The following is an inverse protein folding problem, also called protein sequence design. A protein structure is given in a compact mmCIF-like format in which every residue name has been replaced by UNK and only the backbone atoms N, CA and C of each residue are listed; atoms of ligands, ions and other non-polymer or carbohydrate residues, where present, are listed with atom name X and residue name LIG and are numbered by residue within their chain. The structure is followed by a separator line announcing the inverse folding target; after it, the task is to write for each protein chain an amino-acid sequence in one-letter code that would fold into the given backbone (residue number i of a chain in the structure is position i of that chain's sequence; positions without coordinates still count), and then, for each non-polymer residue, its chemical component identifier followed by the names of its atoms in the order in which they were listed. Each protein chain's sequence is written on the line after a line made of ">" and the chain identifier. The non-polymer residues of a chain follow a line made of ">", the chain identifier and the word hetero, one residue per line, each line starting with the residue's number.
data_IF_079093077317
#
_entry.id   IF_079093077317
#
_cell.length_a   1.000
_cell.length_b   1.000
_cell.length_c   1.000
_cell.angle_alpha   90.00
_cell.angle_beta   90.00
_cell.angle_gamma   90.00
#
_symmetry.space_group_name_H-M   'P 1'
#
loop_
_entity.id
_entity.type
_entity.pdbx_description
1 polymer ?
#
# COMPACT_ATOMS: atom_id res chain seq x y z
N UNK A 1 -1.45 14.07 -4.73
CA UNK A 1 -1.18 12.83 -4.68
C UNK A 1 -1.16 12.09 -6.12
N UNK A 2 -0.36 11.52 -6.67
CA UNK A 2 -0.56 10.64 -7.79
C UNK A 2 -1.73 9.96 -8.25
N UNK A 3 -1.63 10.45 -9.70
CA UNK A 3 -3.26 10.17 -9.86
C UNK A 3 -3.96 8.94 -9.84
N UNK A 4 -3.18 7.90 -10.29
CA UNK A 4 -3.34 6.38 -10.15
C UNK A 4 -3.65 5.67 -8.64
N UNK A 5 -3.03 6.54 -7.83
CA UNK A 5 -3.64 6.16 -6.12
C UNK A 5 -5.05 7.28 -5.69
N UNK A 6 -5.00 8.19 -6.45
CA UNK A 6 -6.30 8.81 -6.32
C UNK A 6 -7.34 7.85 -6.89
N UNK A 7 -7.34 7.45 -8.23
CA UNK A 7 -8.08 6.71 -8.69
C UNK A 7 -8.51 5.22 -7.97
N UNK A 8 -7.43 4.53 -7.58
CA UNK A 8 -7.87 3.27 -6.48
C UNK A 8 -8.75 4.16 -5.35
N UNK A 9 -8.17 5.30 -4.83
CA UNK A 9 -9.09 5.49 -3.52
C UNK A 9 -10.48 5.70 -3.99
N UNK A 10 -10.66 6.70 -5.31
CA UNK A 10 -11.89 7.03 -5.23
C UNK A 10 -13.01 5.66 -5.60
N UNK A 11 -12.26 4.62 -6.25
CA UNK A 11 -13.04 3.42 -7.25
C UNK A 11 -13.38 2.40 -5.29
N UNK A 12 -12.10 2.48 -4.68
CA UNK A 12 -12.58 1.59 -3.20
C UNK A 12 -13.18 2.36 -2.34
N UNK A 13 -13.53 3.98 -2.25
CA UNK A 13 -14.04 4.48 -1.01
C UNK A 13 -15.78 5.47 -1.85
N UNK A 14 -15.34 5.46 -3.21
CA UNK A 14 -16.38 6.83 -3.28
C UNK A 14 -17.66 6.42 -4.59
N UNK A 15 -17.28 5.17 -5.18
CA UNK A 15 -18.44 5.39 -6.22
C UNK A 15 -19.37 4.30 -6.45
N UNK A 16 -18.98 2.76 -5.75
CA UNK A 16 -20.17 2.04 -5.80
C UNK A 16 -19.39 1.15 -4.31
N UNK A 17 -20.22 0.82 -3.27
CA UNK A 17 -19.85 0.29 -1.76
C UNK A 17 -18.88 -0.81 -1.84
N UNK A 18 -17.42 -0.51 -0.77
CA UNK A 18 -16.68 -1.52 -0.92
C UNK A 18 -16.65 -2.27 -2.18
N UNK A 19 -16.27 -2.02 -3.88
CA UNK A 19 -15.77 -2.92 -4.63
C UNK A 19 -13.85 -2.33 -4.45
N UNK A 20 -13.73 -3.31 -3.94
CA UNK A 20 -12.27 -3.85 -3.38
C UNK A 20 -11.39 -4.63 -4.71
N UNK A 21 -11.51 -3.26 -5.52
CA UNK A 21 -11.07 -3.50 -6.81
C UNK A 21 -9.55 -3.99 -7.20
N UNK A 22 -9.12 -3.32 -6.40
CA UNK A 22 -6.98 -4.05 -5.53
C UNK A 22 -7.30 -5.54 -5.54
N UNK A 23 -8.31 -5.92 -5.53
CA UNK A 23 -8.30 -7.66 -5.33
C UNK A 23 -8.41 -8.22 -7.24
N UNK A 24 -8.90 -7.45 -8.03
CA UNK A 24 -8.82 -8.03 -9.74
C UNK A 24 -7.64 -7.75 -10.15
N UNK A 25 -6.29 -8.49 -10.17
CA UNK A 25 -5.36 -8.54 -10.81
C UNK A 25 -5.40 -8.77 -12.30
N UNK A 26 -5.08 -8.38 -13.55
CA UNK A 26 -4.58 -6.82 -13.39
C UNK A 26 -4.93 -5.89 -12.84
N UNK A 27 -4.57 -4.57 -12.63
CA UNK A 27 -4.98 -3.30 -12.31
C UNK A 27 -5.81 -2.92 -13.22
N UNK A 28 -6.81 -2.06 -13.52
CA UNK A 28 -7.85 -1.99 -13.99
C UNK A 28 -7.34 -0.22 -14.42
N UNK A 29 -6.71 0.72 -13.31
CA UNK A 29 -6.09 1.58 -13.55
C UNK A 29 -4.44 1.70 -14.35
N UNK A 30 -3.84 0.47 -14.14
CA UNK A 30 -3.07 0.40 -14.76
C UNK A 30 -2.72 0.22 -16.21
N UNK A 31 -3.84 -1.10 -16.69
CA UNK A 31 -4.89 -1.29 -18.00
C UNK A 31 -4.64 -0.44 -18.88
N UNK A 32 -5.96 1.17 -17.79
CA UNK A 32 -6.36 1.84 -18.51
C UNK A 32 -5.32 2.79 -18.59
N UNK A 33 -4.00 3.03 -18.13
CA UNK A 33 -2.95 4.07 -18.05
C UNK A 33 -2.36 3.56 -19.66
N UNK A 34 -2.29 1.71 -19.48
CA UNK A 34 -1.78 1.19 -20.68
C UNK A 34 -2.19 1.64 -21.92
N UNK A 35 -3.53 1.39 -21.97
CA UNK A 35 -4.30 1.74 -23.12
C UNK A 35 -4.27 3.28 -23.70
N UNK A 36 -3.96 4.55 -22.92
CA UNK A 36 -4.16 5.75 -22.72
C UNK A 36 -2.56 5.95 -23.78
N UNK A 37 -1.52 5.64 -23.24
CA UNK A 37 0.05 5.35 -23.84
C UNK A 37 -0.01 4.52 -24.62
N UNK A 38 -0.96 3.02 -25.04
CA UNK A 38 -0.69 3.00 -26.56
C UNK A 38 -1.82 3.62 -27.77
N UNK A 39 -2.67 4.07 -27.39
CA UNK A 39 -3.17 5.54 -27.66
C UNK A 39 -2.45 6.38 -28.70
N UNK A 40 -1.87 7.33 -27.53
CA UNK A 40 -0.99 8.10 -27.97
C UNK A 40 0.06 7.73 -28.68
N UNK A 41 0.73 6.38 -28.59
CA UNK A 41 2.17 6.33 -29.12
C UNK A 41 1.70 5.85 -31.17
N UNK A 42 0.35 5.44 -31.03
CA UNK A 42 -0.16 5.19 -31.97
C UNK A 42 -0.68 6.29 -32.91
N UNK A 43 -0.91 7.72 -32.49
CA UNK A 43 -1.06 8.96 -32.76
C UNK A 43 0.04 9.55 -33.17
N UNK A 44 1.06 9.41 -32.10
CA UNK A 44 2.32 9.64 -32.35
C UNK A 44 3.09 9.26 -33.87
N UNK A 45 2.85 7.89 -33.97
CA UNK A 45 3.41 7.04 -35.08
C UNK A 45 2.51 7.70 -36.17
N UNK A 46 1.21 8.15 -36.51
CA UNK A 46 0.32 8.74 -37.49
C UNK A 46 0.69 10.14 -37.76
N UNK A 47 1.18 10.93 -37.06
CA UNK A 47 1.87 12.24 -36.51
C UNK A 47 3.40 12.64 -37.15
N UNK A 48 4.47 11.84 -36.62
CA UNK A 48 5.80 12.07 -36.41
C UNK A 48 6.30 10.64 -37.72
N UNK A 49 5.71 9.48 -38.03
CA UNK A 49 6.07 8.48 -38.34
C UNK A 49 6.91 7.77 -37.69
N UNK A 50 7.18 8.02 -36.57
CA UNK A 50 7.87 7.80 -35.59
C UNK A 50 7.28 6.89 -34.23
N UNK A 51 7.22 5.70 -33.49
CA UNK A 51 6.64 5.63 -32.36
C UNK A 51 7.75 6.40 -31.39
N UNK A 52 6.64 7.16 -30.54
CA UNK A 52 7.34 7.74 -28.83
C UNK A 52 7.55 7.02 -28.13
N UNK A 53 6.89 5.41 -28.05
CA UNK A 53 7.66 4.74 -27.09
C UNK A 53 8.01 3.71 -27.38
N UNK A 54 9.09 2.48 -27.33
CA UNK A 54 9.18 1.26 -27.13
C UNK A 54 8.27 0.28 -26.75
N UNK A 55 8.23 -1.00 -26.97
CA UNK A 55 7.68 -2.26 -26.22
C UNK A 55 8.12 -2.37 -25.35
N UNK A 56 9.43 -2.26 -24.88
CA UNK A 56 10.13 -2.86 -23.83
C UNK A 56 9.82 -1.27 -23.02
N UNK A 57 9.31 0.17 -22.68
CA UNK A 57 9.28 0.98 -22.20
C UNK A 57 7.78 0.87 -21.90
N UNK A 58 7.43 0.49 -22.68
CA UNK A 58 5.39 0.42 -22.33
C UNK A 58 5.70 -0.63 -21.20
N UNK A 59 6.41 -1.66 -21.03
CA UNK A 59 6.24 -3.05 -20.36
C UNK A 59 7.12 -2.68 -19.01
N UNK A 60 8.41 -1.39 -19.35
CA UNK A 60 8.98 -0.96 -17.92
C UNK A 60 7.27 -0.19 -17.01
N UNK A 61 7.17 1.08 -17.93
CA UNK A 61 5.96 1.68 -17.12
C UNK A 61 4.75 0.57 -16.85
N UNK A 62 4.55 -0.38 -17.53
CA UNK A 62 3.52 -1.51 -16.75
C UNK A 62 4.05 -2.15 -15.49
N UNK A 63 4.90 -2.68 -15.19
CA UNK A 63 5.62 -3.23 -14.68
C UNK A 63 5.82 -2.19 -12.98
N UNK A 64 6.28 -1.10 -13.36
CA UNK A 64 6.64 0.24 -12.02
C UNK A 64 5.59 0.60 -11.82
N UNK A 65 4.67 0.75 -13.22
CA UNK A 65 3.12 1.48 -11.80
C UNK A 65 2.24 -0.18 -11.34
N UNK A 66 2.12 -0.77 -12.16
CA UNK A 66 1.95 -2.09 -11.15
C UNK A 66 2.34 -2.41 -9.59
N UNK A 67 3.95 -2.57 -9.39
CA UNK A 67 4.67 -2.26 -7.92
C UNK A 67 4.44 -1.27 -7.38
N UNK A 68 3.61 0.33 -8.03
CA UNK A 68 3.71 1.43 -7.11
C UNK A 68 2.06 1.51 -6.53
N UNK A 69 1.09 0.73 -8.00
CA UNK A 69 -0.22 0.45 -7.22
C UNK A 69 -0.18 -0.36 -5.99
N UNK A 70 0.66 -1.49 -6.04
CA UNK A 70 0.37 -2.59 -5.05
C UNK A 70 0.26 -2.22 -3.34
N UNK A 71 1.69 -1.30 -3.13
CA UNK A 71 1.72 -0.61 -2.11
C UNK A 71 1.32 -0.43 -1.09
N UNK A 72 -0.01 0.55 -1.41
CA UNK A 72 -0.60 1.53 -1.23
C UNK A 72 -2.16 0.98 -1.09
N UNK A 73 -2.05 -0.24 -1.61
CA UNK A 73 -3.45 -1.01 -1.49
C UNK A 73 -4.53 -0.40 -0.33
N UNK A 74 -5.95 0.31 -0.21
CA UNK A 74 -6.05 0.82 0.99
C UNK A 74 -6.47 -0.02 1.70
N UNK A 75 -6.79 -1.80 1.38
CA UNK A 75 -6.81 -3.08 1.86
C UNK A 75 -5.55 -3.10 2.58
N UNK A 76 -4.15 -3.21 2.70
CA UNK A 76 -3.40 -3.56 2.73
C UNK A 76 -2.77 -2.05 3.64
N UNK A 77 -2.95 -0.95 3.44
CA UNK A 77 -2.88 -0.09 4.43
C UNK A 77 -3.65 0.04 5.39
N UNK A 78 -4.61 0.14 5.63
CA UNK A 78 -5.93 -0.06 6.38
C UNK A 78 -5.96 -0.86 7.42
N UNK A 79 -5.46 -2.03 7.12
CA UNK A 79 -5.58 -3.35 8.05
C UNK A 79 -4.34 -3.39 8.59
N UNK A 80 -2.64 -2.80 8.20
CA UNK A 80 -1.50 -2.53 8.97
C UNK A 80 -1.86 -1.32 9.71
N UNK A 81 -2.11 -0.35 9.26
CA UNK A 81 -2.44 0.75 10.34
C UNK A 81 -3.29 0.52 11.41
N UNK A 82 -4.18 0.25 11.38
CA UNK A 82 -5.11 0.06 12.50
C UNK A 82 -4.30 -1.55 13.42
N UNK A 83 -4.19 -2.33 13.01
CA UNK A 83 -3.88 -3.38 13.47
C UNK A 83 -2.48 -2.97 14.54
N UNK A 84 -1.65 -1.85 13.78
CA UNK A 84 -0.12 -1.33 14.75
C UNK A 84 -0.39 -0.74 16.29
N UNK A 85 -1.59 -0.77 16.79
CA UNK A 85 -1.64 0.41 17.65
C UNK A 85 -3.55 -0.69 18.31
N UNK A 86 -4.04 -1.64 17.76
CA UNK A 86 -5.23 -1.55 17.83
C UNK A 86 -5.43 -3.09 19.19
N UNK A 87 -4.34 -3.52 19.15
CA UNK A 87 -4.48 -4.60 20.46
C UNK A 87 -4.10 -3.80 22.34
N UNK A 88 -3.49 -2.37 21.64
CA UNK A 88 -3.31 -1.72 23.02
C UNK A 88 -4.13 -0.91 23.12
N UNK A 89 -4.99 0.05 22.37
CA UNK A 89 -6.03 0.92 22.63
C UNK A 89 -7.24 0.36 23.04
N UNK A 90 -7.64 -0.97 22.47
CA UNK A 90 -8.44 -1.54 22.69
C UNK A 90 -8.51 -2.79 23.78
N UNK A 91 -7.95 -2.34 24.94
CA UNK A 91 -7.21 -3.41 26.00
C UNK A 91 -8.52 -3.75 27.18
N UNK A 92 -9.68 -4.09 27.03
CA UNK A 92 -10.72 -4.19 27.83
C UNK A 92 -10.91 -5.34 28.53
N UNK A 93 -10.72 -5.14 29.99
CA UNK A 93 -10.89 -6.50 31.22
C UNK A 93 -11.78 -7.55 30.84
N UNK A 94 -12.71 -7.48 29.46
CA UNK A 94 -13.64 -8.49 29.23
C UNK A 94 -12.74 -9.55 28.00
N UNK A 95 -11.95 -8.70 27.46
CA UNK A 95 -11.45 -9.19 26.00
C UNK A 95 -9.79 -9.79 26.96
N UNK A 96 -9.47 -9.40 27.70
CA UNK A 96 -7.84 -9.56 28.00
C UNK A 96 -6.57 -9.52 27.66
N UNK A 97 -7.00 -8.89 26.14
CA UNK A 97 -6.08 -9.21 25.33
C UNK A 97 -4.53 -8.19 26.16
N UNK A 98 -4.55 -7.62 26.67
CA UNK A 98 -3.01 -7.57 28.62
C UNK A 98 -2.81 -9.00 28.10
N UNK A 99 -3.06 -9.44 28.78
CA UNK A 99 -2.84 -11.12 28.94
C UNK A 99 -2.29 -11.85 28.29
N UNK A 100 -2.90 -11.89 27.14
CA UNK A 100 -3.11 -12.90 25.65
C UNK A 100 -2.11 -12.49 25.00
N UNK A 101 -1.68 -10.97 24.46
CA UNK A 101 -1.23 -10.62 23.30
C UNK A 101 0.08 -9.60 23.68
N UNK A 102 0.01 -9.10 24.97
CA UNK A 102 0.89 -8.22 25.01
C UNK A 102 2.30 -8.63 24.91
N UNK A 103 2.26 -9.85 25.48
CA UNK A 103 3.83 -10.44 25.74
C UNK A 103 4.25 -11.18 24.37
N UNK A 104 3.58 -11.31 23.10
CA UNK A 104 3.88 -11.77 22.35
C UNK A 104 3.76 -10.90 20.94
N UNK A 105 3.92 -9.32 21.74
CA UNK A 105 3.84 -8.44 20.56
C UNK A 105 4.82 -7.33 20.61
N UNK A 106 5.75 -7.21 19.54
CA UNK A 106 6.86 -6.65 19.46
C UNK A 106 7.13 -5.14 19.51
N UNK A 107 7.09 -4.53 20.27
CA UNK A 107 7.30 -3.16 20.89
C UNK A 107 7.85 -2.30 19.39
N UNK A 108 8.75 -3.05 18.71
CA UNK A 108 9.27 -2.27 17.05
C UNK A 108 8.70 -2.81 15.98
N UNK A 109 7.68 -3.58 15.83
CA UNK A 109 6.34 -3.35 14.97
C UNK A 109 4.95 -2.60 15.53
N UNK A 110 4.93 -2.42 16.81
CA UNK A 110 3.22 -1.99 17.07
C UNK A 110 3.53 -0.77 18.31
N UNK A 111 2.52 0.32 18.02
CA UNK A 111 2.64 1.35 18.86
C UNK A 111 1.50 1.15 20.41
N UNK A 112 2.52 0.78 21.29
CA UNK A 112 2.09 0.36 22.73
C UNK A 112 1.69 1.70 23.79
N UNK A 113 2.20 2.92 23.39
CA UNK A 113 2.14 4.08 23.99
C UNK A 113 0.23 4.61 23.76
N UNK A 114 -0.12 4.49 24.93
CA UNK A 114 -1.71 4.99 25.26
C UNK A 114 -2.09 6.65 24.75
N UNK A 115 -0.81 7.09 25.06
CA UNK A 115 -0.68 8.44 25.32
C UNK A 115 -0.52 9.21 23.61
N UNK A 116 -0.06 8.22 22.90
CA UNK A 116 0.42 8.71 21.31
C UNK A 116 -0.88 8.00 20.79
N UNK A 117 -1.40 6.71 20.79
CA UNK A 117 -2.79 6.22 20.34
C UNK A 117 -4.13 7.67 20.54
N UNK A 118 -3.75 7.90 21.88
CA UNK A 118 -5.37 8.59 22.17
C UNK A 118 -5.21 10.15 21.23
N UNK A 119 -4.39 10.49 20.20
CA UNK A 119 -3.81 11.25 19.40
C UNK A 119 -4.30 11.06 18.49
N UNK A 120 -4.06 9.49 18.02
CA UNK A 120 -4.57 8.88 16.61
C UNK A 120 -5.83 8.50 17.14
N UNK A 121 -6.84 8.53 17.98
CA UNK A 121 -7.65 7.85 18.04
C UNK A 121 -9.11 8.58 17.98
N UNK A 122 -8.30 9.58 19.29
CA UNK A 122 -9.58 10.85 19.53
C UNK A 122 -9.43 11.91 18.90
N UNK A 123 -8.41 12.01 17.79
CA UNK A 123 -7.72 13.60 17.58
C UNK A 123 -7.10 14.53 18.55
N UNK A 124 -7.49 15.85 18.11
CA UNK A 124 -6.52 16.80 19.36
C UNK A 124 -5.38 17.10 19.51
N UNK A 125 -4.73 16.24 18.05
CA UNK A 125 -3.11 16.15 18.31
C UNK A 125 -2.51 16.66 17.05
N UNK A 126 -0.89 16.51 17.43
CA UNK A 126 -0.36 17.17 16.18
C UNK A 126 0.81 15.73 16.04
N UNK A 127 0.80 15.65 14.62
CA UNK A 127 1.79 14.37 14.50
C UNK A 127 3.21 14.77 14.17
N UNK A 128 3.05 16.37 14.48
CA UNK A 128 4.49 16.92 14.53
C UNK A 128 5.27 16.72 15.48
N UNK A 129 4.73 16.28 16.72
CA UNK A 129 5.51 16.31 17.96
C UNK A 129 6.56 14.74 17.77
N UNK A 130 7.88 15.62 18.19
CA UNK A 130 8.70 14.07 18.18
C UNK A 130 8.36 13.01 18.79
N UNK A 131 7.87 12.93 19.29
CA UNK A 131 7.29 11.28 19.99
C UNK A 131 6.28 10.91 19.40
N UNK A 132 5.57 11.51 19.01
CA UNK A 132 4.63 10.74 17.96
C UNK A 132 5.55 10.21 16.63
N UNK A 133 5.62 10.96 16.12
CA UNK A 133 6.74 10.95 14.90
C UNK A 133 7.43 9.47 15.01
N UNK A 134 8.51 9.90 15.77
CA UNK A 134 9.13 8.29 16.47
C UNK A 134 8.72 6.98 16.79
N UNK A 135 7.49 7.20 17.46
CA UNK A 135 6.74 6.01 17.77
C UNK A 135 5.99 5.37 16.58
N UNK A 136 5.32 6.52 15.66
CA UNK A 136 5.01 5.51 14.11
C UNK A 136 6.11 5.58 13.12
N UNK A 137 7.36 6.07 13.54
CA UNK A 137 8.04 5.79 12.23
C UNK A 137 9.28 4.32 12.07
N UNK A 138 9.40 4.31 13.57
CA UNK A 138 9.70 2.75 13.66
C UNK A 138 9.35 1.61 12.80
N UNK A 139 7.77 1.67 13.47
CA UNK A 139 7.00 0.57 13.05
C UNK A 139 7.26 0.16 11.60
N UNK A 140 6.70 1.90 11.11
CA UNK A 140 6.49 2.07 9.38
C UNK A 140 7.58 1.49 8.68
N UNK A 141 9.00 1.68 9.02
CA UNK A 141 9.97 1.09 8.66
C UNK A 141 10.35 -0.50 8.87
N UNK A 142 10.34 -0.89 9.51
CA UNK A 142 10.25 -2.18 10.05
C UNK A 142 8.98 -2.90 8.82
N UNK A 143 7.77 -2.21 9.29
CA UNK A 143 6.58 -3.22 8.12
C UNK A 143 6.82 -2.82 6.79
N UNK A 144 7.99 -1.53 6.12
CA UNK A 144 7.97 -1.53 5.30
C UNK A 144 9.06 -2.45 4.18
N UNK A 145 9.70 -2.39 5.28
CA UNK A 145 11.23 -3.73 4.83
C UNK A 145 10.84 -5.35 4.72
N UNK A 146 9.71 -4.87 5.56
CA UNK A 146 9.16 -6.67 5.20
C UNK A 146 8.52 -6.66 3.76
N UNK A 147 7.41 -5.73 3.67
CA UNK A 147 6.64 -5.50 2.46
C UNK A 147 8.05 -5.34 1.53
N UNK A 148 8.92 -4.98 1.45
CA UNK A 148 10.03 -5.17 0.19
C UNK A 148 10.71 -6.78 0.22
N UNK A 149 11.19 -7.30 1.45
CA UNK A 149 11.30 -8.88 2.03
C UNK A 149 10.27 -9.72 0.50
N UNK A 150 8.80 -9.36 0.84
CA UNK A 150 8.46 -10.50 0.43
C UNK A 150 7.79 -10.24 -1.00
N UNK A 151 8.08 -9.04 -1.28
CA UNK A 151 7.81 -8.74 -2.76
C UNK A 151 9.36 -9.20 -3.32
N UNK A 152 10.51 -9.03 -2.78
CA UNK A 152 11.43 -9.84 -3.38
C UNK A 152 11.43 -11.52 -3.41
N UNK A 153 10.73 -11.64 -2.41
CA UNK A 153 10.38 -13.24 -2.46
C UNK A 153 9.54 -14.03 -3.36
N UNK A 154 8.11 -12.89 -3.81
CA UNK A 154 7.11 -13.22 -4.89
C UNK A 154 8.34 -13.56 -6.56
N UNK A 155 8.60 -12.41 -6.44
CA UNK A 155 9.75 -11.99 -7.16
C UNK A 155 10.60 -13.02 -7.62
N UNK A 156 11.73 -13.66 -6.67
CA UNK A 156 11.95 -14.81 -6.63
C UNK A 156 11.14 -16.06 -7.29
N UNK A 157 10.47 -16.51 -6.38
CA UNK A 157 9.42 -17.21 -6.75
C UNK A 157 9.09 -17.54 -8.35
N UNK A 158 8.55 -16.29 -8.93
CA UNK A 158 7.87 -16.23 -10.25
C UNK A 158 8.81 -16.60 -11.15
N UNK A 159 10.29 -16.24 -10.64
CA UNK A 159 11.22 -16.56 -11.67
C UNK A 159 11.94 -18.31 -11.32
N UNK A 160 11.85 -19.03 -10.77
CA UNK A 160 11.67 -20.15 -10.36
C UNK A 160 10.77 -21.12 -11.39
N UNK A 161 9.62 -20.55 -10.88
CA UNK A 161 8.28 -20.97 -11.69
C UNK A 161 8.79 -21.06 -13.26
N UNK A 162 8.97 -19.95 -13.91
CA UNK A 162 8.98 -19.55 -15.26
C UNK A 162 10.43 -20.49 -15.63
N UNK A 163 11.05 -20.82 -15.16
CA UNK A 163 12.29 -21.76 -15.38
C UNK A 163 12.33 -23.70 -15.68
N UNK A 164 10.83 -23.50 -14.90
CA UNK A 164 10.69 -25.01 -14.73
C UNK A 164 9.35 -25.36 -15.56
#
# INVERSE_FOLDING_TARGET
>A
MPFSFYWIIAGEIGLVGYALNTYAVPFYNVVFTLFLLMGLNFLCKKISGRFCFSGQELLTIYILLSVACTLPSITLMTILVTTVGHAFWFDSPENEWRVLFWDALPSWLTVQDKSILSGYYLGESTFYTSSHFFAWLRPALFWSGFMVLLMGMMLCLNIILHRQ
#
